data_IF_782511138115
#
_entry.id   IF_782511138115
#
_cell.length_a   1.000
_cell.length_b   1.000
_cell.length_c   1.000
_cell.angle_alpha   90.00
_cell.angle_beta   90.00
_cell.angle_gamma   90.00
#
_symmetry.space_group_name_H-M   'P 1'
#
loop_
_entity.id
_entity.type
_entity.pdbx_description
1 polymer ?
#
# COMPACT_ATOMS: atom_id res chain seq x y z
N UNK A 1 -14.96 -10.01 18.32
CA UNK A 1 -14.67 -9.11 16.66
C UNK A 1 -13.20 -8.67 16.96
N UNK A 2 -12.24 -9.03 17.47
CA UNK A 2 -11.02 -8.64 17.64
C UNK A 2 -10.01 -9.43 16.73
N UNK A 3 -10.28 -10.74 16.59
CA UNK A 3 -9.36 -11.82 15.72
C UNK A 3 -9.46 -11.49 14.40
N UNK A 4 -10.65 -11.54 13.85
CA UNK A 4 -10.64 -11.15 12.32
C UNK A 4 -10.34 -9.73 11.92
N UNK A 5 -10.81 -8.93 12.97
CA UNK A 5 -9.65 -7.69 12.99
C UNK A 5 -8.37 -7.50 12.70
N UNK A 6 -7.62 -8.22 13.14
CA UNK A 6 -6.32 -7.65 13.52
C UNK A 6 -5.58 -9.00 12.14
N UNK A 7 -6.72 -9.91 11.70
CA UNK A 7 -6.15 -10.68 10.35
C UNK A 7 -6.53 -10.04 9.06
N UNK A 8 -7.58 -9.04 9.43
CA UNK A 8 -7.95 -8.28 8.26
C UNK A 8 -6.76 -7.21 8.01
N UNK A 9 -5.96 -6.76 9.44
CA UNK A 9 -4.96 -5.71 8.78
C UNK A 9 -3.74 -6.27 8.54
N UNK A 10 -3.44 -7.96 8.85
CA UNK A 10 -2.25 -8.81 8.33
C UNK A 10 -2.70 -8.94 6.77
N UNK A 11 -3.20 -9.38 6.78
CA UNK A 11 -3.92 -9.40 4.73
C UNK A 11 -3.80 -8.00 4.17
N UNK A 12 -4.04 -7.15 4.64
CA UNK A 12 -3.90 -5.86 4.02
C UNK A 12 -2.24 -4.89 4.28
N UNK A 13 -1.71 -5.53 4.78
CA UNK A 13 -0.25 -5.67 5.03
C UNK A 13 0.45 -6.17 3.87
N UNK A 14 0.00 -7.63 4.09
CA UNK A 14 0.89 -8.30 2.84
C UNK A 14 0.39 -8.49 1.24
N UNK A 15 -0.38 -7.54 1.19
CA UNK A 15 -1.49 -7.31 0.09
C UNK A 15 -0.49 -5.81 -0.54
N UNK A 16 -0.21 -4.92 0.56
CA UNK A 16 0.60 -3.83 0.32
C UNK A 16 1.73 -4.67 0.46
N UNK A 17 2.94 -5.65 0.57
CA UNK A 17 4.30 -5.93 0.09
C UNK A 17 4.06 -6.72 -0.80
N UNK A 18 2.98 -7.47 -1.41
CA UNK A 18 3.10 -8.32 -2.68
C UNK A 18 3.12 -6.86 -3.78
N UNK A 19 2.19 -5.67 -3.69
CA UNK A 19 2.18 -4.76 -4.60
C UNK A 19 3.88 -4.29 -4.62
N UNK A 20 4.66 -3.93 -3.83
CA UNK A 20 5.77 -3.57 -3.55
C UNK A 20 6.79 -4.10 -4.21
N UNK A 21 6.74 -5.95 -3.83
CA UNK A 21 7.37 -6.49 -4.45
C UNK A 21 7.36 -6.49 -6.21
N UNK A 22 5.83 -6.46 -6.65
CA UNK A 22 5.93 -6.11 -7.69
C UNK A 22 6.07 -4.93 -8.74
N UNK A 23 6.37 -3.84 -7.91
CA UNK A 23 7.21 -2.80 -8.27
C UNK A 23 8.38 -2.80 -8.47
N UNK A 24 9.11 -3.21 -7.36
CA UNK A 24 10.47 -3.79 -8.10
C UNK A 24 10.39 -4.69 -9.00
N UNK A 25 10.16 -5.73 -9.31
CA UNK A 25 10.31 -6.39 -9.92
C UNK A 25 10.30 -5.52 -11.68
N UNK A 26 8.80 -5.16 -11.85
CA UNK A 26 8.88 -4.37 -13.12
C UNK A 26 10.02 -3.39 -13.39
N UNK A 27 10.74 -2.62 -12.09
CA UNK A 27 12.12 -2.03 -12.26
C UNK A 27 13.18 -2.62 -12.13
N UNK A 28 13.23 -3.94 -12.37
CA UNK A 28 14.43 -4.41 -12.55
C UNK A 28 13.97 -4.79 -14.09
N UNK A 29 12.80 -5.39 -14.62
CA UNK A 29 12.69 -5.81 -15.57
C UNK A 29 13.21 -4.85 -16.91
N UNK A 30 13.04 -3.71 -16.35
CA UNK A 30 12.75 -2.53 -17.14
C UNK A 30 13.73 -1.47 -17.21
N UNK A 31 14.79 -1.62 -16.44
CA UNK A 31 16.42 -1.33 -15.63
C UNK A 31 17.00 -0.19 -16.80
N UNK A 32 16.97 -1.60 -18.25
CA UNK A 32 18.04 -0.74 -19.46
C UNK A 32 16.83 -1.06 -20.49
N UNK A 33 15.66 -0.35 -20.40
CA UNK A 33 14.99 0.17 -21.16
C UNK A 33 14.91 1.72 -22.03
N UNK A 34 15.49 1.60 -22.56
CA UNK A 34 15.95 3.12 -23.22
C UNK A 34 14.49 3.96 -23.90
N UNK A 35 13.94 2.83 -24.43
CA UNK A 35 12.86 3.35 -25.64
C UNK A 35 11.46 2.72 -24.92
N UNK A 36 10.48 3.75 -24.17
CA UNK A 36 9.26 3.70 -23.72
C UNK A 36 7.68 4.13 -24.44
N UNK A 37 6.93 3.70 -24.97
CA UNK A 37 5.91 3.86 -25.83
C UNK A 37 6.01 5.14 -25.47
N UNK A 38 5.91 6.13 -24.33
CA UNK A 38 5.83 7.54 -23.93
C UNK A 38 7.16 8.00 -24.58
N UNK A 39 8.14 7.74 -25.36
CA UNK A 39 9.50 8.11 -25.17
C UNK A 39 10.49 8.16 -24.68
N UNK A 40 11.50 8.16 -24.95
CA UNK A 40 12.59 7.79 -23.83
C UNK A 40 12.54 6.86 -22.99
N UNK A 41 14.45 6.49 -22.04
CA UNK A 41 14.16 5.52 -21.14
C UNK A 41 13.37 5.77 -20.03
N UNK A 42 12.92 4.05 -19.25
CA UNK A 42 12.25 3.82 -18.21
C UNK A 42 12.64 4.74 -16.94
N UNK A 43 11.56 4.86 -16.38
CA UNK A 43 11.33 5.96 -14.96
C UNK A 43 11.29 5.16 -13.91
N UNK A 44 12.18 4.44 -12.67
CA UNK A 44 11.60 3.68 -11.70
C UNK A 44 10.56 4.37 -11.06
N UNK A 45 9.80 2.99 -10.51
CA UNK A 45 8.49 3.57 -9.65
C UNK A 45 8.71 3.42 -8.22
N UNK A 46 7.99 4.01 -7.32
CA UNK A 46 8.00 3.81 -6.33
C UNK A 46 6.57 3.54 -5.45
N UNK A 47 6.23 2.31 -4.35
CA UNK A 47 5.32 2.55 -3.87
C UNK A 47 5.36 3.25 -2.79
N UNK A 48 4.18 4.33 -2.47
CA UNK A 48 3.58 5.01 -1.46
C UNK A 48 2.68 4.15 -0.89
N UNK A 49 2.65 3.91 0.78
CA UNK A 49 1.64 3.35 1.07
C UNK A 49 1.15 4.32 2.13
N UNK A 50 -0.24 4.57 2.38
CA UNK A 50 -0.89 5.83 3.22
C UNK A 50 -2.11 5.04 3.76
N UNK A 51 -2.40 5.27 5.01
CA UNK A 51 -4.09 4.46 5.81
C UNK A 51 -4.97 5.00 5.17
N UNK A 52 -6.16 4.25 4.85
CA UNK A 52 -7.11 4.46 4.61
C UNK A 52 -7.56 5.98 4.94
N UNK A 53 -8.25 6.44 4.69
CA UNK A 53 -8.81 8.20 5.05
C UNK A 53 -9.70 7.25 5.81
N UNK A 54 -9.82 7.52 7.24
CA UNK A 54 -10.90 7.33 8.15
C UNK A 54 -11.73 9.03 8.08
N UNK A 55 -13.22 9.34 8.04
CA UNK A 55 -13.93 10.50 8.17
C UNK A 55 -14.10 11.10 9.68
N UNK A 56 -13.19 10.12 10.50
CA UNK A 56 -13.30 10.12 12.00
C UNK A 56 -11.99 10.54 12.61
N UNK A 57 -12.12 11.93 13.50
CA UNK A 57 -11.28 12.04 14.00
C UNK A 57 -10.31 10.86 15.08
N UNK A 58 -9.08 10.94 15.60
CA UNK A 58 -8.49 9.82 16.91
C UNK A 58 -9.64 9.85 17.63
N UNK A 59 -9.95 11.22 18.29
CA UNK A 59 -10.48 11.35 19.46
C UNK A 59 -11.61 10.57 19.18
N UNK A 60 -12.78 10.29 18.29
CA UNK A 60 -14.04 10.15 17.85
C UNK A 60 -13.98 8.79 17.80
N UNK A 61 -13.02 8.02 17.68
CA UNK A 61 -12.03 6.54 17.33
C UNK A 61 -12.34 6.11 19.09
N UNK A 62 -11.71 6.80 19.45
CA UNK A 62 -11.02 6.79 21.14
C UNK A 62 -12.61 6.16 21.98
N UNK A 63 -13.48 7.26 21.94
CA UNK A 63 -14.47 7.31 22.32
C UNK A 63 -15.54 6.31 22.10
N UNK A 64 -15.24 5.88 20.91
CA UNK A 64 -15.92 4.44 20.59
C UNK A 64 -15.84 3.49 20.75
N UNK A 65 -14.49 3.38 21.16
CA UNK A 65 -13.99 1.84 21.73
C UNK A 65 -14.44 1.96 23.46
N UNK A 66 -14.66 3.02 24.95
CA UNK A 66 -14.54 3.25 25.66
C UNK A 66 -16.05 2.73 26.26
N UNK A 67 -16.94 2.77 24.72
CA UNK A 67 -18.44 2.59 25.08
C UNK A 67 -19.01 0.87 25.12
N UNK A 68 -17.57 -0.31 24.37
CA UNK A 68 -18.41 -1.47 24.24
C UNK A 68 -18.05 -1.96 25.14
#
# INVERSE_FOLDING_TARGET
MSFLSAFNTSVSGMTAQRQRVNTISENIANAETTRTPQGGPYRRREVILASVANDRTFEEELLSQDRS
#
